data_IF_863289048632
#
_entry.id   IF_863289048632
#
_cell.length_a   1.000
_cell.length_b   1.000
_cell.length_c   1.000
_cell.angle_alpha   90.00
_cell.angle_beta   90.00
_cell.angle_gamma   90.00
#
_symmetry.space_group_name_H-M   'P 1'
#
loop_
_entity.id
_entity.type
_entity.pdbx_description
1 polymer ?
#
# COMPACT_ATOMS: atom_id res chain seq x y z
N UNK A 1 5.21 -40.73 6.44
CA UNK A 1 5.16 -39.32 6.69
C UNK A 1 6.34 -38.78 6.46
N UNK A 2 6.34 -37.64 5.47
CA UNK A 2 7.71 -37.24 5.27
C UNK A 2 8.72 -35.83 6.24
N UNK A 3 9.86 -36.09 6.40
CA UNK A 3 10.56 -35.69 7.51
C UNK A 3 11.87 -35.15 7.07
N UNK A 4 12.47 -33.57 7.31
CA UNK A 4 13.47 -33.26 6.72
C UNK A 4 14.43 -34.43 7.09
N UNK A 5 15.61 -35.20 6.53
CA UNK A 5 17.01 -35.93 7.00
C UNK A 5 17.63 -35.16 7.43
N UNK A 6 18.24 -33.86 6.80
CA UNK A 6 19.30 -33.19 7.76
C UNK A 6 18.59 -31.41 7.54
N UNK A 7 19.10 -30.78 8.89
CA UNK A 7 19.59 -29.54 8.85
C UNK A 7 19.95 -28.65 7.75
N UNK A 8 19.12 -27.99 7.10
CA UNK A 8 19.38 -26.92 6.11
C UNK A 8 20.58 -25.81 6.56
N UNK A 9 21.61 -25.65 5.57
CA UNK A 9 22.55 -24.62 6.08
C UNK A 9 22.21 -23.53 5.96
N UNK A 10 23.36 -22.95 7.12
CA UNK A 10 23.07 -20.69 7.26
C UNK A 10 22.82 -20.18 5.53
N UNK A 11 23.76 -21.10 4.76
CA UNK A 11 23.53 -20.16 2.88
C UNK A 11 22.28 -20.95 2.34
N UNK A 12 21.69 -22.02 2.47
CA UNK A 12 20.53 -21.98 1.61
C UNK A 12 19.80 -21.72 2.58
N UNK A 13 19.18 -21.31 3.75
CA UNK A 13 18.08 -20.93 4.51
C UNK A 13 18.16 -19.01 4.02
N UNK A 14 19.51 -18.83 3.64
CA UNK A 14 19.81 -17.06 3.63
C UNK A 14 19.22 -16.91 1.77
N UNK A 15 19.78 -17.77 1.11
CA UNK A 15 19.74 -18.22 -0.06
C UNK A 15 18.10 -18.21 -0.55
N UNK A 16 16.97 -19.09 -0.01
CA UNK A 16 15.81 -19.00 -0.13
C UNK A 16 14.86 -17.88 0.41
N UNK A 17 15.33 -16.96 1.64
CA UNK A 17 14.90 -16.31 1.88
C UNK A 17 15.24 -14.88 1.06
N UNK A 18 16.05 -14.76 0.46
CA UNK A 18 16.46 -13.93 -0.05
C UNK A 18 15.89 -13.16 -1.56
N UNK A 19 14.80 -13.95 -1.89
CA UNK A 19 13.70 -13.69 -2.58
C UNK A 19 12.26 -13.45 -1.35
N UNK A 20 12.32 -13.31 -0.60
CA UNK A 20 11.19 -13.08 0.34
C UNK A 20 11.25 -10.98 0.66
N UNK A 21 10.96 -10.83 -0.26
CA UNK A 21 11.20 -9.14 -0.54
C UNK A 21 10.12 -8.54 -0.96
N UNK A 22 9.46 -7.51 0.18
CA UNK A 22 8.12 -6.89 -0.29
C UNK A 22 8.28 -6.09 -1.71
N UNK A 23 7.37 -6.26 -2.18
CA UNK A 23 7.35 -4.83 -2.95
C UNK A 23 6.69 -3.56 -2.83
N UNK A 24 7.12 -2.50 -3.22
CA UNK A 24 6.48 -1.09 -3.03
C UNK A 24 5.86 -1.19 -3.71
N UNK A 25 4.36 -0.43 -3.06
CA UNK A 25 3.25 -0.24 -3.35
C UNK A 25 3.61 0.61 -4.57
N UNK A 26 2.15 0.98 -5.68
CA UNK A 26 1.92 1.51 -6.55
C UNK A 26 1.28 2.54 -6.36
N UNK A 27 1.49 3.92 -6.39
CA UNK A 27 1.03 5.06 -5.93
C UNK A 27 1.11 6.16 -7.20
N UNK A 28 -0.05 6.79 -7.37
CA UNK A 28 -0.21 7.36 -8.40
C UNK A 28 -0.09 9.39 -7.57
N UNK A 29 0.45 10.07 -8.24
CA UNK A 29 0.65 11.59 -7.89
C UNK A 29 -0.22 12.55 -8.70
N UNK A 30 -1.09 13.22 -7.46
CA UNK A 30 -2.22 14.15 -7.91
C UNK A 30 -1.69 15.48 -7.30
N UNK A 31 -2.05 16.78 -7.53
CA UNK A 31 -1.74 17.91 -7.16
C UNK A 31 -3.52 18.65 -6.62
N UNK A 32 -2.97 18.64 -5.03
CA UNK A 32 -4.39 19.20 -4.12
C UNK A 32 -4.06 20.41 -3.66
N UNK A 33 -4.76 21.16 -3.96
CA UNK A 33 -4.40 22.72 -2.91
C UNK A 33 -3.32 23.03 -3.10
N UNK A 34 -2.51 22.90 -3.78
CA UNK A 34 -0.79 23.04 -4.95
C UNK A 34 0.07 22.20 -3.80
N UNK A 35 -0.41 21.57 -3.28
CA UNK A 35 0.80 20.41 -2.98
C UNK A 35 0.69 18.92 -3.67
N UNK A 36 1.28 18.19 -3.61
CA UNK A 36 1.92 17.10 -3.81
C UNK A 36 1.13 15.98 -3.04
N UNK A 37 0.39 15.62 -3.30
CA UNK A 37 -0.16 13.67 -2.63
C UNK A 37 -0.12 12.71 -3.48
N UNK A 38 0.11 11.63 -2.80
CA UNK A 38 0.53 10.40 -3.02
C UNK A 38 -0.79 9.46 -2.51
N UNK A 39 -1.66 8.78 -3.51
CA UNK A 39 -2.75 7.64 -3.12
C UNK A 39 -2.66 6.11 -4.09
N UNK A 40 -3.30 5.52 -3.67
CA UNK A 40 -3.29 4.20 -4.24
C UNK A 40 -4.05 4.48 -5.32
N UNK A 41 -3.91 3.77 -6.79
CA UNK A 41 -4.42 4.01 -7.69
C UNK A 41 -5.96 3.30 -7.73
N UNK A 42 -6.89 3.23 -8.55
CA UNK A 42 -8.29 2.55 -7.93
C UNK A 42 -9.13 2.60 -6.74
N UNK A 43 -8.67 3.63 -5.78
CA UNK A 43 -9.35 3.81 -4.31
C UNK A 43 -9.53 4.96 -4.49
N UNK A 44 -10.68 4.89 -3.28
CA UNK A 44 -11.30 6.31 -3.25
C UNK A 44 -10.77 6.93 -1.89
N UNK A 45 -10.35 8.05 -2.09
CA UNK A 45 -9.64 8.73 -1.13
C UNK A 45 -10.45 9.46 -0.46
N UNK A 46 -9.84 9.90 1.34
CA UNK A 46 -10.56 10.54 2.20
C UNK A 46 -10.54 12.21 1.67
N UNK A 47 -11.82 13.35 1.34
CA UNK A 47 -11.74 14.38 1.65
C UNK A 47 -11.99 15.10 2.87
N UNK A 48 -10.62 16.32 3.36
CA UNK A 48 -10.74 16.70 4.24
C UNK A 48 -11.39 17.59 4.56
N UNK A 49 -11.74 18.75 5.42
CA UNK A 49 -11.96 19.96 5.39
C UNK A 49 -10.58 20.53 6.68
N UNK A 50 -10.07 21.85 6.24
CA UNK A 50 -9.20 23.05 6.34
C UNK A 50 -8.75 22.22 7.97
N UNK A 51 -9.76 21.66 8.66
CA UNK A 51 -9.38 21.36 10.36
C UNK A 51 -8.97 19.78 10.04
N UNK A 52 -8.78 19.08 9.61
CA UNK A 52 -8.49 17.68 8.84
C UNK A 52 -9.65 17.00 9.28
N UNK A 53 -11.01 17.28 9.77
CA UNK A 53 -12.42 16.83 9.69
C UNK A 53 -12.43 15.86 8.24
N UNK A 54 -12.67 14.88 8.29
CA UNK A 54 -13.34 13.29 7.21
C UNK A 54 -14.79 13.59 6.87
N UNK A 55 -14.54 13.96 5.45
CA UNK A 55 -16.00 14.64 4.89
C UNK A 55 -17.04 13.34 4.44
N UNK A 56 -16.20 13.12 3.08
CA UNK A 56 -16.50 11.65 2.16
C UNK A 56 -15.18 11.42 1.51
N UNK A 57 -15.46 10.10 1.09
CA UNK A 57 -14.67 9.49 0.37
C UNK A 57 -15.41 10.11 -1.27
N UNK A 58 -14.36 10.41 -1.82
CA UNK A 58 -13.42 11.03 -2.95
C UNK A 58 -13.39 9.43 -4.25
N UNK A 59 -14.06 9.40 -5.00
CA UNK A 59 -13.41 8.86 -6.37
C UNK A 59 -13.64 9.36 -8.00
N UNK A 60 -12.08 10.00 -8.79
CA UNK A 60 -12.75 10.70 -10.06
C UNK A 60 -13.53 11.96 -9.78
N UNK A 61 -13.18 12.40 -8.97
CA UNK A 61 -14.01 13.96 -8.67
C UNK A 61 -15.49 13.92 -8.46
N UNK A 62 -15.94 12.53 -7.87
CA UNK A 62 -17.38 12.59 -7.46
C UNK A 62 -17.53 11.81 -6.03
N UNK A 63 -18.87 12.41 -5.63
CA UNK A 63 -18.54 11.29 -4.01
C UNK A 63 -19.48 10.33 -3.86
N UNK A 64 -18.97 9.36 -3.27
CA UNK A 64 -18.96 7.45 -3.63
C UNK A 64 -19.42 7.28 -2.10
N UNK A 65 -19.32 7.88 -1.09
CA UNK A 65 -19.69 7.67 0.29
C UNK A 65 -19.17 8.44 1.62
N UNK A 66 -20.60 8.91 2.29
CA UNK A 66 -19.90 9.34 4.03
C UNK A 66 -19.09 8.77 4.32
N UNK A 67 -18.08 9.24 5.14
CA UNK A 67 -17.05 8.52 6.11
C UNK A 67 -17.87 8.10 7.74
#
# INVERSE_FOLDING_TARGET
MAVPKRKLSRSNTRHRRSQWKAQAPSLVKTVENGRVVYSRPHQAKVVEDAAGTPLFLEYKGRKVADV
#
